data_IF_394038157633
#
_entry.id   IF_394038157633
#
_cell.length_a   1.000
_cell.length_b   1.000
_cell.length_c   1.000
_cell.angle_alpha   90.00
_cell.angle_beta   90.00
_cell.angle_gamma   90.00
#
_symmetry.space_group_name_H-M   'P 1'
#
loop_
_entity.id
_entity.type
_entity.pdbx_description
1 polymer ?
#
# COMPACT_ATOMS: atom_id res chain seq x y z
N UNK A 1 -7.52 17.29 2.58
CA UNK A 1 -6.47 16.73 2.62
C UNK A 1 -5.36 17.32 0.96
N UNK A 2 -6.11 17.25 0.11
CA UNK A 2 -5.37 18.19 -0.79
C UNK A 2 -5.07 19.48 -0.76
N UNK A 3 -5.95 20.24 -0.85
CA UNK A 3 -5.48 21.67 -0.05
C UNK A 3 -4.10 21.52 0.61
N UNK A 4 -4.29 21.10 1.76
CA UNK A 4 -3.30 20.93 2.91
C UNK A 4 -1.70 20.40 2.13
N UNK A 5 -1.96 19.78 0.92
CA UNK A 5 -0.74 19.26 0.73
C UNK A 5 -0.07 20.28 -0.40
N UNK A 6 -1.03 20.76 -1.34
CA UNK A 6 -0.70 21.94 -1.98
C UNK A 6 -0.02 23.33 -1.54
N UNK A 7 -0.73 23.35 -0.31
CA UNK A 7 0.02 24.55 0.58
C UNK A 7 1.25 24.40 0.88
N UNK A 8 1.46 23.18 1.53
CA UNK A 8 2.80 22.67 1.96
C UNK A 8 3.82 22.41 0.94
N UNK A 9 3.27 22.19 -0.06
CA UNK A 9 4.63 22.15 -1.17
C UNK A 9 4.70 23.68 -2.17
N UNK A 10 3.59 24.50 -2.20
CA UNK A 10 4.00 26.18 -2.11
C UNK A 10 5.08 26.48 -1.33
N UNK A 11 4.29 26.51 -0.03
CA UNK A 11 5.70 27.14 0.86
C UNK A 11 6.53 26.12 0.79
N UNK A 12 7.50 25.68 0.17
CA UNK A 12 8.52 24.76 0.12
C UNK A 12 8.69 24.11 0.25
N UNK A 13 7.86 23.05 1.04
CA UNK A 13 8.44 21.95 1.59
C UNK A 13 8.27 21.04 0.24
N UNK A 14 9.35 19.82 0.46
CA UNK A 14 9.41 18.99 -0.61
C UNK A 14 9.22 17.64 -0.43
N UNK A 15 9.32 17.65 1.16
CA UNK A 15 9.35 16.04 2.25
C UNK A 15 7.97 15.99 2.71
N UNK A 16 6.96 16.12 1.48
CA UNK A 16 5.87 16.05 1.88
C UNK A 16 5.49 15.01 1.14
N UNK A 17 4.00 13.94 1.12
CA UNK A 17 3.37 13.15 0.62
C UNK A 17 1.90 12.88 1.26
N UNK A 18 1.53 12.39 0.55
CA UNK A 18 -0.22 11.90 0.91
C UNK A 18 -0.58 10.72 0.97
N UNK A 19 -1.48 9.73 1.47
CA UNK A 19 -2.09 9.09 1.12
C UNK A 19 -3.51 9.01 0.88
N UNK A 20 -3.09 8.17 -0.40
CA UNK A 20 -4.89 7.87 -0.88
C UNK A 20 -5.37 6.08 -0.80
N UNK A 21 -6.84 6.39 -0.40
CA UNK A 21 -7.59 5.12 -0.36
C UNK A 21 -8.22 4.53 -1.68
N UNK A 22 -7.95 3.48 -1.90
CA UNK A 22 -9.01 2.76 -2.95
C UNK A 22 -10.02 2.75 -3.27
N UNK A 23 -10.51 2.75 -1.61
CA UNK A 23 -11.97 2.48 -1.64
C UNK A 23 -13.40 3.81 -2.15
N UNK A 24 -12.68 4.47 -1.78
CA UNK A 24 -13.08 6.08 -1.67
C UNK A 24 -13.70 6.48 -3.58
N UNK A 25 -14.75 6.14 -3.64
CA UNK A 25 -14.73 6.83 -5.18
C UNK A 25 -14.28 7.53 -5.77
N UNK A 26 -13.95 8.80 -5.13
CA UNK A 26 -12.89 10.11 -5.10
C UNK A 26 -11.66 9.53 -5.74
N UNK A 27 -10.87 8.51 -5.13
CA UNK A 27 -9.96 8.46 -5.03
C UNK A 27 -9.04 8.64 -6.52
N UNK A 28 -9.24 8.21 -7.82
CA UNK A 28 -9.13 8.14 -9.02
C UNK A 28 -8.98 9.66 -9.20
N UNK A 29 -9.84 10.84 -9.00
CA UNK A 29 -10.23 12.42 -9.29
C UNK A 29 -8.95 12.60 -8.20
N UNK A 30 -8.48 12.48 -7.04
CA UNK A 30 -8.02 13.10 -6.56
C UNK A 30 -6.34 12.88 -6.94
N UNK A 31 -6.19 11.86 -7.53
CA UNK A 31 -4.95 11.66 -8.20
C UNK A 31 -4.08 12.76 -8.68
N UNK A 32 -4.28 13.80 -9.48
CA UNK A 32 -4.19 14.79 -10.67
C UNK A 32 -3.51 15.67 -9.37
N UNK A 33 -1.82 15.97 -10.36
CA UNK A 33 -1.07 17.13 -9.42
C UNK A 33 -0.57 16.46 -8.40
N UNK A 34 -0.49 15.48 -7.88
CA UNK A 34 0.48 14.67 -6.33
C UNK A 34 1.37 13.74 -6.87
N UNK A 35 2.78 14.32 -6.36
CA UNK A 35 4.22 14.32 -6.13
C UNK A 35 4.71 12.76 -5.92
N UNK A 36 3.88 12.54 -4.70
CA UNK A 36 4.36 11.96 -3.85
C UNK A 36 3.04 11.25 -2.96
N UNK A 37 2.97 9.73 -3.58
CA UNK A 37 1.56 9.19 -2.99
C UNK A 37 2.04 8.02 -2.84
N UNK A 38 1.26 7.43 -1.21
CA UNK A 38 1.28 6.01 -1.02
C UNK A 38 -0.43 6.10 -1.21
N UNK A 39 -0.35 4.61 -1.92
CA UNK A 39 -1.92 4.01 -2.08
C UNK A 39 -2.00 2.87 -1.36
N UNK A 40 -3.40 2.86 -0.89
CA UNK A 40 -3.54 1.41 0.06
C UNK A 40 -5.28 1.24 -0.43
N UNK A 41 -5.61 0.14 0.21
CA UNK A 41 -7.25 -0.07 -0.28
C UNK A 41 -7.93 0.70 0.56
N UNK A 42 -7.10 1.22 1.61
CA UNK A 42 -8.65 1.37 2.75
C UNK A 42 -9.13 0.02 3.84
N UNK A 43 -9.70 1.07 4.96
CA UNK A 43 -9.91 0.02 5.80
C UNK A 43 -11.17 0.40 6.53
N UNK A 44 -11.37 1.52 6.40
CA UNK A 44 -12.59 2.16 7.40
C UNK A 44 -14.09 1.89 6.46
N UNK A 45 -15.53 1.37 7.46
CA UNK A 45 -16.51 1.74 6.69
C UNK A 45 -17.21 3.15 6.86
N UNK A 46 -17.27 3.30 5.33
CA UNK A 46 -18.20 4.14 5.31
C UNK A 46 -19.70 4.38 4.63
N UNK A 47 -19.99 5.24 4.16
CA UNK A 47 -21.60 5.17 3.46
C UNK A 47 -21.01 4.57 1.66
N UNK A 48 -21.89 4.26 1.02
CA UNK A 48 -22.14 3.55 -0.09
C UNK A 48 -21.90 4.72 -1.34
N UNK A 49 -22.31 5.93 -0.97
CA UNK A 49 -22.49 7.18 -1.71
C UNK A 49 -20.84 7.80 -1.63
N UNK A 50 -19.68 7.31 -0.41
CA UNK A 50 -18.80 7.63 -0.86
C UNK A 50 -17.61 6.93 -0.60
N UNK A 51 -17.99 5.25 -0.70
CA UNK A 51 -17.02 4.47 -0.80
C UNK A 51 -17.93 3.33 -1.34
N UNK A 52 -16.65 2.52 -2.06
CA UNK A 52 -16.87 1.39 -2.63
C UNK A 52 -17.14 0.33 -1.48
N UNK A 53 -18.12 -0.80 -2.04
CA UNK A 53 -18.36 -1.44 -0.63
C UNK A 53 -18.07 -3.43 -1.56
N UNK A 54 -17.91 -3.23 -2.95
CA UNK A 54 -17.67 -4.48 -2.93
C UNK A 54 -15.85 -4.53 -3.48
N UNK A 55 -15.31 -5.78 -2.98
CA UNK A 55 -14.51 -6.21 -2.64
C UNK A 55 -13.48 -5.65 -4.50
N UNK A 56 -14.03 -6.18 -5.75
CA UNK A 56 -13.49 -6.06 -6.77
C UNK A 56 -13.78 -4.92 -7.18
N UNK A 57 -14.37 -3.94 -6.53
CA UNK A 57 -14.42 -2.60 -7.24
C UNK A 57 -13.28 -1.74 -6.60
N UNK A 58 -12.88 -2.27 -5.11
CA UNK A 58 -11.96 -1.46 -4.74
C UNK A 58 -10.36 -2.39 -5.42
N UNK A 59 -10.50 -2.83 -5.67
CA UNK A 59 -9.19 -3.53 -6.65
C UNK A 59 -9.27 -2.91 -8.12
N UNK A 60 -10.62 -2.80 -8.52
CA UNK A 60 -10.34 -1.78 -9.88
C UNK A 60 -10.17 -0.34 -9.61
N UNK A 61 -10.57 0.19 -8.90
CA UNK A 61 -10.32 1.79 -8.54
C UNK A 61 -8.41 2.18 -8.27
N UNK A 62 -8.41 0.60 -7.63
CA UNK A 62 -6.84 0.71 -7.05
C UNK A 62 -5.60 0.46 -8.08
N UNK A 63 -5.58 -0.39 -8.67
CA UNK A 63 -5.74 -0.29 -10.07
C UNK A 63 -5.35 0.97 -11.00
N UNK A 64 -6.73 1.15 -11.48
CA UNK A 64 -6.76 2.71 -12.33
C UNK A 64 -6.21 3.81 -11.93
N UNK A 65 -6.40 4.27 -10.01
CA UNK A 65 -5.62 4.99 -9.47
C UNK A 65 -3.70 4.93 -9.39
N UNK A 66 -3.26 3.42 -9.20
CA UNK A 66 -2.03 3.55 -9.37
C UNK A 66 -1.54 3.77 -10.82
N UNK A 67 -2.17 3.71 -12.28
CA UNK A 67 -1.77 3.09 -13.28
C UNK A 67 -1.50 5.01 -13.67
N UNK A 68 -2.76 5.34 -13.27
CA UNK A 68 -2.95 7.19 -13.50
C UNK A 68 -1.52 7.76 -12.68
N UNK A 69 -1.17 7.35 -11.55
CA UNK A 69 -0.18 8.00 -10.69
C UNK A 69 1.20 7.21 -11.50
N UNK A 70 1.16 6.49 -11.67
CA UNK A 70 2.39 6.36 -12.55
C UNK A 70 2.71 7.07 -14.04
N UNK A 71 1.42 7.14 -14.47
CA UNK A 71 1.56 7.96 -16.08
C UNK A 71 2.05 8.91 -15.93
N UNK A 72 1.16 10.07 -14.47
CA UNK A 72 1.91 11.24 -14.54
C UNK A 72 3.40 11.47 -14.11
N UNK A 73 4.21 10.60 -13.68
CA UNK A 73 5.49 10.07 -13.25
C UNK A 73 5.41 10.10 -11.69
N UNK A 74 4.08 10.37 -10.82
CA UNK A 74 4.49 10.30 -9.36
C UNK A 74 5.52 9.05 -8.64
N UNK A 75 6.10 9.52 -7.84
CA UNK A 75 6.57 8.04 -6.70
C UNK A 75 5.48 7.34 -5.82
N UNK A 76 5.37 6.29 -5.98
CA UNK A 76 4.19 5.66 -5.48
C UNK A 76 4.49 4.53 -4.52
N UNK A 77 4.05 4.77 -3.39
CA UNK A 77 4.80 3.81 -2.15
C UNK A 77 3.41 2.81 -2.37
N UNK A 78 3.12 1.48 -2.64
CA UNK A 78 2.23 0.88 -3.09
C UNK A 78 2.52 -0.28 -1.85
N UNK A 79 1.34 0.16 -1.65
CA UNK A 79 1.12 -0.41 0.39
C UNK A 79 0.10 -1.21 -0.09
N UNK A 80 0.04 -3.17 -0.19
CA UNK A 80 -0.41 -3.47 -0.28
C UNK A 80 -0.13 -4.96 0.19
N UNK A 81 -0.52 -5.61 0.50
CA UNK A 81 -0.93 -7.62 0.61
C UNK A 81 -1.59 -8.63 0.13
N UNK A 82 -2.46 -8.04 -1.08
CA UNK A 82 -3.01 -8.65 -1.85
C UNK A 82 -2.26 -8.91 -3.00
N UNK A 83 -2.42 -10.17 -2.96
CA UNK A 83 -1.86 -10.62 -4.13
C UNK A 83 -1.98 -10.09 -5.72
N UNK A 84 -3.23 -10.16 -6.14
CA UNK A 84 -3.74 -9.69 -7.01
C UNK A 84 -2.96 -8.01 -7.37
N UNK A 85 -3.46 -7.30 -6.30
CA UNK A 85 -2.51 -6.60 -6.56
C UNK A 85 -0.90 -5.70 -6.61
N UNK A 86 -0.34 -7.02 -5.90
CA UNK A 86 1.16 -6.78 -6.13
C UNK A 86 1.03 -7.11 -7.25
N UNK A 87 0.43 -8.19 -8.14
CA UNK A 87 0.98 -8.73 -9.72
C UNK A 87 0.60 -7.86 -10.29
N UNK A 88 -0.26 -6.65 -10.33
CA UNK A 88 -0.77 -5.59 -11.46
C UNK A 88 0.19 -4.96 -11.39
N UNK A 89 0.67 -4.50 -9.82
CA UNK A 89 1.20 -3.01 -9.59
C UNK A 89 2.96 -3.51 -10.53
N UNK A 90 2.78 -4.92 -10.16
CA UNK A 90 4.55 -5.31 -11.16
C UNK A 90 4.43 -5.17 -12.48
N UNK A 91 3.48 -5.49 -13.08
CA UNK A 91 2.92 -5.39 -14.24
C UNK A 91 2.74 -3.94 -14.85
N UNK A 92 2.34 -3.16 -14.24
CA UNK A 92 2.38 -1.46 -14.49
C UNK A 92 3.92 -0.96 -13.99
N UNK A 93 4.57 -1.16 -13.09
CA UNK A 93 5.80 -0.60 -13.03
C UNK A 93 6.76 -1.49 -14.87
N UNK A 94 6.57 -2.24 -15.02
CA UNK A 94 7.22 -3.45 -16.21
C UNK A 94 6.82 -1.99 -17.17
N UNK A 95 5.66 -2.26 -17.25
CA UNK A 95 4.98 -1.75 -18.60
C UNK A 95 5.53 -0.50 -18.93
N UNK A 96 5.49 0.51 -17.57
CA UNK A 96 5.82 1.65 -17.66
C UNK A 96 7.40 1.87 -17.88
N UNK A 97 8.48 0.83 -17.43
CA UNK A 97 9.47 0.72 -17.60
C UNK A 97 10.49 1.94 -16.45
N UNK A 98 9.72 1.62 -15.34
CA UNK A 98 10.00 2.65 -14.08
C UNK A 98 10.83 1.90 -13.38
N UNK A 99 12.58 2.72 -13.29
CA UNK A 99 13.31 2.23 -11.99
C UNK A 99 13.06 2.28 -11.07
N UNK A 100 13.78 1.44 -9.88
CA UNK A 100 13.03 0.84 -8.88
C UNK A 100 13.46 2.20 -7.71
N UNK A 101 13.63 3.47 -8.10
CA UNK A 101 13.78 4.54 -7.41
C UNK A 101 12.58 5.47 -7.47
N UNK A 102 12.06 4.76 -8.26
CA UNK A 102 10.81 6.11 -8.63
C UNK A 102 9.34 5.01 -7.89
N UNK A 103 9.77 4.02 -7.22
CA UNK A 103 8.32 3.64 -6.64
C UNK A 103 8.68 2.88 -5.25
N UNK A 104 8.36 2.34 -4.41
CA UNK A 104 8.37 1.30 -3.24
C UNK A 104 7.38 0.10 -3.21
N UNK A 105 7.30 -0.64 -2.90
CA UNK A 105 6.31 -1.71 -2.15
C UNK A 105 6.08 -1.22 -0.67
N UNK A 106 5.20 -1.39 0.37
CA UNK A 106 4.87 -0.81 1.23
C UNK A 106 4.58 -2.21 1.90
N UNK A 107 4.75 -3.15 3.22
CA UNK A 107 4.20 -4.39 3.27
C UNK A 107 4.29 -3.81 5.26
N UNK A 108 3.86 -4.23 5.96
CA UNK A 108 3.60 -4.75 7.72
C UNK A 108 4.31 -5.36 8.02
N UNK A 109 5.52 -5.27 8.80
CA UNK A 109 6.28 -6.28 9.95
C UNK A 109 5.75 -7.42 10.32
N UNK A 110 5.96 -8.75 9.71
CA UNK A 110 5.78 -10.25 9.96
C UNK A 110 4.47 -10.00 9.18
N UNK A 111 3.74 -10.03 8.07
CA UNK A 111 2.85 -10.25 7.20
C UNK A 111 3.32 -10.46 5.75
N UNK A 112 3.29 -11.89 5.59
CA UNK A 112 3.66 -12.14 3.87
C UNK A 112 5.49 -11.69 3.74
N UNK A 113 5.98 -12.06 5.07
CA UNK A 113 7.82 -12.20 4.54
C UNK A 113 8.03 -12.55 3.62
N UNK A 114 7.58 -13.73 3.50
CA UNK A 114 8.22 -14.66 2.28
C UNK A 114 8.02 -14.17 0.74
N UNK A 115 6.86 -13.48 0.82
CA UNK A 115 6.47 -12.47 -0.74
C UNK A 115 7.13 -10.99 -0.48
N UNK A 116 7.72 -10.35 0.79
CA UNK A 116 8.67 -9.30 0.98
C UNK A 116 9.93 -9.78 0.42
N UNK A 117 10.61 -10.82 0.73
CA UNK A 117 12.11 -11.14 0.84
C UNK A 117 11.71 -11.54 -1.24
N UNK A 118 10.45 -12.23 -1.67
CA UNK A 118 10.89 -12.28 -3.11
C UNK A 118 10.68 -10.95 -3.99
N UNK A 119 10.14 -9.83 -3.27
CA UNK A 119 10.30 -8.48 -3.78
C UNK A 119 11.49 -8.03 -4.18
N UNK A 120 12.63 -8.08 -2.99
CA UNK A 120 13.36 -7.77 -2.33
C UNK A 120 14.67 -8.52 -3.53
N UNK A 121 14.62 -9.48 -3.58
CA UNK A 121 15.31 -10.37 -4.42
C UNK A 121 15.02 -9.89 -5.48
N UNK A 122 14.10 -9.60 -6.54
CA UNK A 122 14.09 -9.44 -7.55
C UNK A 122 14.11 -7.76 -8.05
N UNK A 123 14.89 -6.86 -6.79
CA UNK A 123 15.34 -5.93 -6.85
C UNK A 123 14.34 -4.84 -6.54
N UNK A 124 13.05 -4.62 -6.52
CA UNK A 124 12.33 -4.39 -5.98
C UNK A 124 12.62 -3.63 -4.71
N UNK A 125 11.97 -1.89 -4.21
CA UNK A 125 12.26 -1.38 -3.26
C UNK A 125 11.37 -1.65 -1.91
N UNK A 126 11.49 -2.26 -1.01
CA UNK A 126 10.25 -2.13 -0.21
C UNK A 126 10.63 -1.57 0.91
N UNK A 127 10.02 -0.86 1.77
CA UNK A 127 9.29 -0.25 2.78
C UNK A 127 8.54 -1.19 3.65
N UNK A 128 9.08 -1.66 5.33
CA UNK A 128 8.66 -2.23 6.31
C UNK A 128 7.84 -1.21 7.02
N UNK A 129 6.69 -1.52 7.52
CA UNK A 129 5.82 -0.75 8.71
C UNK A 129 6.14 -1.79 10.14
N UNK A 130 6.73 -0.60 10.48
CA UNK A 130 7.17 -1.41 12.02
C UNK A 130 6.00 -0.84 13.37
N UNK A 131 5.05 -1.09 13.81
CA UNK A 131 4.71 -0.52 14.95
C UNK A 131 5.30 -0.40 15.83
N UNK A 132 5.82 0.82 16.60
CA UNK A 132 6.10 1.18 17.43
C UNK A 132 5.71 1.74 18.42
N UNK A 133 6.35 1.59 19.88
CA UNK A 133 6.14 2.54 21.14
C UNK A 133 4.91 1.96 21.89
N UNK A 134 4.61 2.61 23.11
CA UNK A 134 3.28 2.33 23.75
C UNK A 134 2.34 1.44 23.21
N UNK A 135 1.79 2.19 22.44
CA UNK A 135 0.55 1.48 21.90
C UNK A 135 0.24 0.55 20.87
N UNK A 136 1.57 -0.12 20.38
CA UNK A 136 1.67 -1.07 19.46
C UNK A 136 1.10 -2.06 19.91
N UNK A 137 0.41 -2.65 20.82
CA UNK A 137 -0.30 -3.66 21.07
C UNK A 137 -1.81 -3.54 21.02
N UNK A 138 -2.44 -2.12 20.98
CA UNK A 138 -3.70 -1.91 20.34
C UNK A 138 -4.02 -1.48 19.31
N UNK A 139 -2.99 -0.76 18.77
CA UNK A 139 -2.53 -0.67 17.28
C UNK A 139 -2.84 -1.94 16.70
N UNK A 140 -1.65 -3.17 16.85
CA UNK A 140 -1.86 -4.20 16.34
C UNK A 140 -3.50 -5.04 16.39
N UNK A 141 -3.42 -5.21 17.95
CA UNK A 141 -5.26 -5.57 17.35
C UNK A 141 -6.12 -5.45 17.21
N UNK A 142 -5.95 -3.61 16.93
CA UNK A 142 -7.16 -3.19 15.73
C UNK A 142 -7.31 -3.76 14.52
N UNK A 143 -5.92 -3.93 14.11
CA UNK A 143 -5.72 -4.85 12.55
C UNK A 143 -5.79 -5.52 11.94
N UNK A 144 -5.80 -6.67 13.47
CA UNK A 144 -6.29 -8.15 13.19
C UNK A 144 -7.31 -8.27 13.34
N UNK A 145 -8.40 -7.24 14.17
CA UNK A 145 -9.58 -7.53 14.16
C UNK A 145 -10.31 -6.79 12.72
N UNK A 146 -10.14 -5.61 11.78
CA UNK A 146 -9.80 -5.30 10.89
C UNK A 146 -9.90 -6.34 9.66
N UNK A 147 -9.03 -7.06 9.69
CA UNK A 147 -8.47 -8.17 8.96
C UNK A 147 -7.92 -9.71 8.97
N UNK A 148 -9.14 -10.13 9.19
CA UNK A 148 -8.89 -11.54 9.83
C UNK A 148 -7.66 -12.31 9.02
N UNK A 149 -7.65 -12.16 7.59
CA UNK A 149 -6.31 -12.35 7.10
C UNK A 149 -4.90 -12.25 7.58
N UNK A 150 -4.86 -10.61 8.00
CA UNK A 150 -3.74 -10.37 9.09
C UNK A 150 -3.05 -11.89 9.96
N UNK A 151 -4.05 -12.38 10.64
CA UNK A 151 -3.81 -12.86 11.28
C UNK A 151 -3.40 -14.54 10.92
N UNK A 152 -3.78 -14.56 9.68
CA UNK A 152 -3.78 -16.22 9.34
C UNK A 152 -1.98 -16.09 8.18
N UNK A 153 -1.67 -14.54 8.08
CA UNK A 153 -0.69 -14.33 7.83
C UNK A 153 0.31 -14.73 9.05
N UNK A 154 0.28 -13.44 10.31
CA UNK A 154 1.20 -13.77 10.99
C UNK A 154 1.69 -15.30 11.58
N UNK A 155 0.30 -15.78 11.92
CA UNK A 155 0.32 -17.27 12.19
C UNK A 155 1.27 -18.23 11.12
N UNK A 156 1.10 -18.14 9.96
CA UNK A 156 1.93 -19.05 9.18
C UNK A 156 3.52 -18.49 9.32
N UNK A 157 4.06 -17.21 9.24
CA UNK A 157 4.88 -16.35 9.36
C UNK A 157 5.92 -17.26 10.83
N UNK A 158 5.33 -17.21 11.79
CA UNK A 158 5.82 -17.52 12.92
C UNK A 158 6.32 -18.95 12.97
N UNK A 159 5.13 -19.69 12.69
CA UNK A 159 5.03 -21.43 11.82
C UNK A 159 6.35 -21.70 11.23
N UNK A 160 6.45 -20.94 10.42
CA UNK A 160 7.74 -21.26 9.71
C UNK A 160 9.25 -20.67 10.35
N UNK A 161 9.29 -19.54 11.26
CA UNK A 161 10.26 -19.33 12.02
C UNK A 161 10.50 -20.64 12.87
N UNK A 162 9.66 -20.69 13.54
CA UNK A 162 9.45 -21.94 14.78
C UNK A 162 9.97 -23.54 14.10
N UNK A 163 9.55 -23.93 13.12
CA UNK A 163 9.96 -25.22 12.53
C UNK A 163 10.63 -24.79 11.03
N UNK A 164 11.83 -24.02 10.85
CA UNK A 164 12.54 -24.06 9.77
C UNK A 164 12.62 -25.37 9.32
N UNK A 165 11.97 -25.71 7.84
CA UNK A 165 12.03 -27.19 7.19
C UNK A 165 13.29 -26.63 6.27
N UNK A 166 14.70 -28.05 7.40
CA UNK A 166 15.72 -28.35 6.71
C UNK A 166 15.16 -29.00 5.37
N UNK A 167 15.78 -28.11 4.36
CA UNK A 167 16.15 -28.52 3.19
C UNK A 167 17.39 -29.78 2.75
#
# INVERSE_FOLDING_TARGET
>A
MQARYHELRDDGHDNVGVVLQAYLRRTLADVAGLENVRICKGIYVEPVEVAFQGFEEVRANYVASLEALVAQGTYVGIATHDEYLIGEALRIVREAGLSPDRYEFQMLLGVRSDRADELVAAGHRLRVYVPYGTDWYEYSVRRLQENPKIAGYVARDLARRAFPFRQ
#
